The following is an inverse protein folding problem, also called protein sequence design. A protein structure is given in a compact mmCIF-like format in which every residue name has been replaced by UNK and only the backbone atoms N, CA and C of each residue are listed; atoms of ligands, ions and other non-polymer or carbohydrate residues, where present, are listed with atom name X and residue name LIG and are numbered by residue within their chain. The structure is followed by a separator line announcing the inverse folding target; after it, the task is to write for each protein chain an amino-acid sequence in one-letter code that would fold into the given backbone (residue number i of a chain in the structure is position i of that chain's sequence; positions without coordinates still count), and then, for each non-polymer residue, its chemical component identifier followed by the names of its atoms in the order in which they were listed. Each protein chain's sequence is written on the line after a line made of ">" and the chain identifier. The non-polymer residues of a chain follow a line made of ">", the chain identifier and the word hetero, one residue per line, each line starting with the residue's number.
data_IF_817557784876
#
_entry.id   IF_817557784876
#
_cell.length_a   1.000
_cell.length_b   1.000
_cell.length_c   1.000
_cell.angle_alpha   90.00
_cell.angle_beta   90.00
_cell.angle_gamma   90.00
#
_symmetry.space_group_name_H-M   'P 1'
#
loop_
_entity.id
_entity.type
_entity.pdbx_description
1 polymer ?
#
# COMPACT_ATOMS: atom_id res chain seq x y z
N UNK A 1 30.81 -43.99 52.96
CA UNK A 1 31.83 -43.21 53.70
C UNK A 1 33.04 -42.56 53.02
N UNK A 2 34.09 -43.85 52.83
CA UNK A 2 35.38 -42.95 52.18
C UNK A 2 35.13 -41.78 51.19
N UNK A 3 33.84 -42.45 50.52
CA UNK A 3 33.68 -41.19 49.04
C UNK A 3 33.15 -39.97 49.71
N UNK A 4 32.06 -39.99 51.08
CA UNK A 4 31.87 -38.65 51.22
C UNK A 4 33.13 -38.11 52.00
N UNK A 5 33.87 -38.88 52.51
CA UNK A 5 35.11 -38.06 53.20
C UNK A 5 35.90 -37.31 52.09
N UNK A 6 36.65 -37.83 50.85
CA UNK A 6 36.90 -37.70 49.50
C UNK A 6 36.45 -36.36 49.16
N UNK A 7 34.58 -36.23 48.89
CA UNK A 7 33.76 -34.42 48.51
C UNK A 7 33.62 -33.61 49.68
N UNK A 8 33.91 -34.19 50.91
CA UNK A 8 34.00 -32.98 51.94
C UNK A 8 35.30 -32.55 52.00
N UNK A 9 36.34 -33.15 51.79
CA UNK A 9 37.88 -32.79 51.67
C UNK A 9 38.25 -32.23 50.18
N UNK A 10 37.52 -32.52 49.21
CA UNK A 10 37.54 -32.00 48.15
C UNK A 10 37.18 -29.72 48.08
N UNK A 11 35.51 -30.14 48.86
CA UNK A 11 34.81 -28.79 49.30
C UNK A 11 35.56 -28.33 50.43
N UNK A 12 36.35 -28.47 51.51
CA UNK A 12 37.36 -27.77 52.40
C UNK A 12 38.06 -27.13 51.27
N UNK A 13 38.91 -28.22 50.57
CA UNK A 13 40.16 -27.15 50.18
C UNK A 13 40.11 -26.33 48.70
N UNK A 14 38.17 -26.27 48.48
CA UNK A 14 37.94 -25.53 47.53
C UNK A 14 37.75 -23.96 48.65
N UNK A 15 37.19 -24.49 49.88
CA UNK A 15 37.10 -23.36 50.76
C UNK A 15 38.16 -22.71 51.55
N UNK A 16 39.03 -23.34 51.18
CA UNK A 16 40.38 -23.18 52.01
C UNK A 16 41.16 -22.25 50.49
N UNK A 17 41.02 -22.52 49.15
CA UNK A 17 41.01 -21.37 48.23
C UNK A 17 40.17 -20.17 48.14
N UNK A 18 39.09 -20.00 48.65
CA UNK A 18 38.55 -19.47 48.88
C UNK A 18 38.49 -18.00 49.64
N UNK A 19 39.02 -18.66 50.63
CA UNK A 19 39.07 -17.93 51.95
C UNK A 19 40.73 -17.31 51.51
N UNK A 20 41.79 -17.87 50.94
CA UNK A 20 42.57 -17.47 49.85
C UNK A 20 42.95 -16.37 49.08
N UNK A 21 41.85 -16.20 48.33
CA UNK A 21 41.66 -15.13 47.49
C UNK A 21 41.05 -13.69 47.84
N UNK A 22 41.96 -12.79 47.69
CA UNK A 22 41.59 -11.33 47.90
C UNK A 22 41.33 -10.78 47.43
N UNK A 23 40.12 -11.38 45.87
CA UNK A 23 39.15 -10.91 45.44
C UNK A 23 38.05 -11.16 44.69
N UNK A 24 37.04 -10.61 45.55
CA UNK A 24 35.90 -11.03 45.25
C UNK A 24 34.63 -11.45 44.13
N UNK A 25 35.78 -10.51 42.89
CA UNK A 25 35.27 -11.13 41.74
C UNK A 25 35.67 -12.75 41.25
N UNK A 26 36.59 -12.84 41.39
CA UNK A 26 37.26 -14.27 40.72
C UNK A 26 36.70 -15.07 42.10
N UNK A 27 36.00 -14.71 43.17
CA UNK A 27 35.38 -16.22 43.88
C UNK A 27 33.81 -16.22 43.73
N UNK A 28 33.02 -14.86 42.94
CA UNK A 28 31.56 -15.44 42.17
C UNK A 28 31.93 -15.89 40.67
N UNK A 29 32.87 -15.72 40.26
CA UNK A 29 33.29 -16.26 38.84
C UNK A 29 33.35 -18.01 39.20
N UNK A 30 33.89 -18.28 40.49
CA UNK A 30 33.96 -19.72 40.58
C UNK A 30 32.87 -20.06 41.23
N UNK A 31 32.43 -19.70 41.79
CA UNK A 31 30.48 -20.01 42.34
C UNK A 31 29.57 -20.26 41.12
N UNK A 32 29.41 -19.04 40.36
CA UNK A 32 28.63 -19.58 39.17
C UNK A 32 29.30 -20.40 38.19
N UNK A 33 30.40 -20.79 37.86
CA UNK A 33 30.84 -21.85 36.99
C UNK A 33 30.70 -23.24 37.95
N UNK A 34 30.77 -23.34 39.13
CA UNK A 34 30.49 -24.35 40.19
C UNK A 34 28.80 -24.48 40.23
N UNK A 35 28.20 -23.77 39.87
CA UNK A 35 26.64 -23.52 40.40
C UNK A 35 26.19 -24.31 38.42
N UNK A 36 26.69 -23.89 37.77
CA UNK A 36 26.71 -24.16 35.95
C UNK A 36 26.90 -25.54 35.95
N UNK A 37 28.09 -26.22 36.25
CA UNK A 37 28.79 -27.34 36.11
C UNK A 37 27.98 -28.44 36.74
N UNK A 38 27.75 -28.30 37.89
CA UNK A 38 26.74 -29.26 38.33
C UNK A 38 25.00 -29.54 38.28
N UNK A 39 24.59 -27.99 37.86
CA UNK A 39 22.99 -27.39 38.00
C UNK A 39 22.68 -27.72 36.37
N UNK A 40 23.71 -27.28 35.07
CA UNK A 40 23.10 -26.62 34.41
C UNK A 40 21.73 -27.28 33.65
N UNK A 41 21.74 -28.57 33.33
CA UNK A 41 20.71 -29.41 32.41
C UNK A 41 19.21 -29.08 32.67
N UNK A 42 18.80 -28.84 34.21
CA UNK A 42 17.40 -28.84 34.57
C UNK A 42 16.92 -26.93 33.99
N UNK A 43 17.65 -26.15 34.54
CA UNK A 43 17.60 -24.91 34.13
C UNK A 43 18.12 -24.51 32.45
N UNK A 44 18.62 -24.91 31.90
CA UNK A 44 19.01 -24.43 30.73
C UNK A 44 17.78 -25.41 29.72
N UNK A 45 17.18 -26.22 30.12
CA UNK A 45 16.10 -26.61 29.56
C UNK A 45 15.11 -26.23 29.83
N UNK A 46 14.64 -25.67 30.96
CA UNK A 46 13.82 -25.06 31.79
C UNK A 46 13.48 -23.50 31.16
N UNK A 47 14.58 -22.78 30.81
CA UNK A 47 15.13 -21.97 30.26
C UNK A 47 14.67 -21.73 28.76
N UNK A 48 14.96 -22.68 27.96
CA UNK A 48 14.96 -22.88 26.60
C UNK A 48 12.99 -23.28 26.27
N UNK A 49 12.35 -23.87 27.20
CA UNK A 49 10.90 -23.72 27.16
C UNK A 49 10.22 -23.03 27.04
N UNK A 50 10.51 -21.49 28.19
CA UNK A 50 10.00 -20.52 28.77
C UNK A 50 10.31 -19.99 27.14
N UNK A 51 11.80 -19.84 26.98
CA UNK A 51 12.08 -19.17 26.01
C UNK A 51 11.30 -19.36 24.61
N UNK A 52 11.05 -20.75 24.25
CA UNK A 52 10.02 -21.35 23.21
C UNK A 52 8.36 -20.29 23.25
N UNK A 53 8.28 -21.13 24.88
CA UNK A 53 7.28 -20.42 25.09
C UNK A 53 6.68 -19.09 24.69
N UNK A 54 7.79 -17.97 25.09
CA UNK A 54 7.38 -16.36 24.99
C UNK A 54 7.87 -15.89 23.61
N UNK A 55 8.77 -16.91 22.78
CA UNK A 55 8.87 -16.56 21.45
C UNK A 55 7.70 -16.90 20.87
N UNK A 56 6.64 -18.43 20.54
CA UNK A 56 5.49 -18.25 20.70
C UNK A 56 4.84 -17.16 20.65
N UNK A 57 4.68 -16.63 21.97
CA UNK A 57 3.75 -16.12 22.48
C UNK A 57 4.02 -14.47 21.71
N UNK A 58 5.31 -13.90 21.33
CA UNK A 58 5.62 -12.85 20.82
C UNK A 58 6.12 -12.92 19.39
N UNK A 59 5.96 -13.95 18.66
CA UNK A 59 5.29 -14.43 17.18
C UNK A 59 3.61 -14.19 17.56
N UNK A 60 2.41 -14.66 18.26
CA UNK A 60 1.58 -14.21 18.61
C UNK A 60 0.93 -12.76 18.65
N UNK A 61 1.83 -12.17 19.07
CA UNK A 61 1.89 -10.75 19.18
C UNK A 61 2.39 -9.67 18.39
N UNK A 62 3.78 -10.77 17.85
CA UNK A 62 3.87 -9.62 16.29
C UNK A 62 3.01 -9.84 15.41
N UNK A 63 2.68 -8.69 15.35
CA UNK A 63 1.11 -8.09 14.34
C UNK A 63 0.92 -9.51 13.35
N UNK A 64 -0.11 -9.86 13.32
CA UNK A 64 -1.04 -9.90 12.09
C UNK A 64 -1.39 -8.43 11.86
N UNK A 65 -0.46 -7.60 10.54
CA UNK A 65 -1.06 -6.66 10.14
C UNK A 65 -2.42 -6.94 9.54
N UNK A 66 -3.24 -6.88 9.81
CA UNK A 66 -4.78 -6.95 9.16
C UNK A 66 -4.53 -6.27 8.07
N UNK A 67 -4.10 -6.63 6.94
CA UNK A 67 -4.00 -5.97 5.49
C UNK A 67 -5.48 -5.11 5.48
N UNK A 68 -5.37 -3.76 5.30
CA UNK A 68 -6.48 -2.65 5.29
C UNK A 68 -7.36 -3.88 4.52
N UNK A 69 -8.74 -4.35 4.41
CA UNK A 69 -9.85 -4.71 3.41
C UNK A 69 -9.90 -4.12 2.30
N UNK A 70 -9.92 -4.32 1.10
CA UNK A 70 -9.82 -3.11 -0.02
C UNK A 70 -11.00 -2.27 0.11
N UNK A 71 -12.35 -3.05 0.42
CA UNK A 71 -13.43 -1.47 1.02
C UNK A 71 -13.27 -0.69 1.91
N UNK A 72 -12.37 -1.16 2.78
CA UNK A 72 -11.75 -0.12 4.08
C UNK A 72 -10.46 0.87 3.28
N UNK A 73 -9.54 0.40 2.71
CA UNK A 73 -8.63 1.02 1.85
C UNK A 73 -9.36 1.99 0.98
N UNK A 74 -10.55 1.36 -0.05
CA UNK A 74 -11.10 2.40 -1.02
C UNK A 74 -12.03 3.72 -0.27
N UNK A 75 -12.70 3.29 1.21
CA UNK A 75 -13.51 3.91 1.94
C UNK A 75 -12.20 5.90 2.06
N UNK A 76 -11.80 4.87 2.91
CA UNK A 76 -9.97 5.93 3.47
C UNK A 76 -9.38 6.81 1.91
N UNK A 77 -9.66 6.14 1.20
CA UNK A 77 -9.22 6.75 -0.53
C UNK A 77 -10.22 7.93 -0.72
N UNK A 78 -11.35 7.39 -0.61
CA UNK A 78 -12.71 8.42 -0.94
C UNK A 78 -12.87 9.39 0.16
N UNK A 79 -12.32 9.28 1.08
CA UNK A 79 -13.12 10.16 2.14
C UNK A 79 -11.73 11.30 2.77
N UNK A 80 -10.65 10.68 2.69
CA UNK A 80 -9.22 11.61 2.53
C UNK A 80 -9.23 12.36 1.21
N UNK A 81 -9.57 11.80 -0.10
CA UNK A 81 -9.60 12.65 -1.57
C UNK A 81 -10.54 13.72 -1.22
N UNK A 82 -11.81 13.69 -0.70
CA UNK A 82 -12.47 14.50 -0.08
C UNK A 82 -12.69 15.66 0.24
N UNK A 83 -11.90 15.38 1.60
CA UNK A 83 -11.37 16.18 2.66
C UNK A 83 -10.05 17.49 1.65
N UNK A 84 -9.13 16.69 1.30
CA UNK A 84 -8.31 16.69 0.34
C UNK A 84 -8.35 18.07 -0.80
N UNK A 85 -9.55 18.13 -1.22
CA UNK A 85 -10.26 19.04 -2.62
C UNK A 85 -10.73 19.97 -1.72
N UNK A 86 -11.71 19.64 -0.67
CA UNK A 86 -12.51 20.52 0.03
C UNK A 86 -11.42 21.98 0.66
N UNK A 87 -10.27 21.55 1.65
CA UNK A 87 -9.08 22.07 1.98
C UNK A 87 -8.63 22.71 0.35
N UNK A 88 -8.15 22.24 -0.24
CA UNK A 88 -7.84 22.90 -1.70
C UNK A 88 -8.55 24.10 -1.78
N UNK A 89 -9.84 23.99 -2.16
CA UNK A 89 -10.91 24.73 -2.16
C UNK A 89 -10.54 25.70 -1.49
N UNK A 90 -10.23 25.81 -0.11
CA UNK A 90 -10.56 26.62 0.93
C UNK A 90 -9.29 27.56 0.64
N UNK A 91 -8.15 26.88 0.38
CA UNK A 91 -6.91 27.94 0.41
C UNK A 91 -7.09 28.19 -0.96
N UNK A 92 -7.65 28.13 -2.09
CA UNK A 92 -7.73 28.98 -3.21
C UNK A 92 -9.06 30.22 -3.71
N UNK A 93 -9.76 30.17 -2.63
CA UNK A 93 -10.91 31.42 -1.87
C UNK A 93 -9.93 32.08 -1.02
N UNK A 94 -8.76 32.15 -0.28
CA UNK A 94 -7.76 33.18 0.39
C UNK A 94 -7.39 33.87 -0.55
N UNK A 95 -7.60 35.07 0.15
CA UNK A 95 -7.08 36.51 -0.95
C UNK A 95 -5.34 36.45 -1.15
N UNK A 96 -4.70 35.39 -0.24
CA UNK A 96 -3.21 35.54 -0.16
C UNK A 96 -3.02 34.27 -0.81
N UNK A 97 -3.81 33.57 -1.72
CA UNK A 97 -3.60 32.81 -2.63
C UNK A 97 -2.89 33.83 -4.23
N UNK A 98 -2.18 32.93 -4.74
CA UNK A 98 -1.28 33.56 -5.47
C UNK A 98 -2.24 32.68 -7.36
N UNK A 99 -3.29 33.40 -7.39
CA UNK A 99 -4.57 33.05 -8.05
C UNK A 99 -4.18 32.93 -9.82
N UNK A 100 -3.35 34.05 -10.15
CA UNK A 100 -2.95 34.32 -11.56
C UNK A 100 -1.73 33.62 -11.92
N UNK A 101 -0.82 33.05 -10.97
CA UNK A 101 0.26 31.98 -10.79
C UNK A 101 -0.20 30.74 -11.00
N UNK A 102 -1.19 30.23 -10.46
CA UNK A 102 -2.07 29.14 -10.82
C UNK A 102 -2.74 29.25 -12.13
N UNK A 103 -3.58 29.74 -12.58
CA UNK A 103 -4.02 30.09 -14.02
C UNK A 103 -2.89 30.24 -14.93
N UNK A 104 -2.11 30.82 -14.93
CA UNK A 104 -1.03 30.76 -16.19
C UNK A 104 -0.16 29.36 -15.92
N UNK A 105 -0.55 28.16 -15.64
CA UNK A 105 0.28 27.03 -15.25
C UNK A 105 -1.13 26.01 -15.52
N UNK A 106 -2.18 26.25 -15.66
CA UNK A 106 -3.29 25.19 -15.75
C UNK A 106 -3.64 25.06 -17.54
N UNK A 107 -4.24 24.35 -17.89
CA UNK A 107 -4.63 24.19 -19.48
C UNK A 107 -5.90 24.37 -19.59
N UNK A 108 -6.68 24.42 -18.32
CA UNK A 108 -8.41 24.85 -18.28
C UNK A 108 -8.65 25.75 -17.44
N UNK A 109 -8.43 27.15 -17.40
CA UNK A 109 -8.44 28.21 -16.05
C UNK A 109 -9.74 28.01 -16.03
N UNK A 110 -10.54 27.59 -16.95
CA UNK A 110 -12.14 27.93 -16.64
C UNK A 110 -12.67 26.74 -15.51
N UNK A 111 -12.13 25.79 -15.56
CA UNK A 111 -12.56 23.98 -14.78
C UNK A 111 -11.80 24.43 -13.78
N UNK A 112 -11.00 25.56 -13.80
CA UNK A 112 -10.09 25.46 -12.60
C UNK A 112 -10.76 26.54 -11.48
N UNK A 113 -11.26 27.59 -12.03
CA UNK A 113 -12.81 28.18 -11.55
C UNK A 113 -14.06 27.63 -11.33
N UNK A 114 -14.52 26.98 -12.50
CA UNK A 114 -15.61 26.11 -11.34
C UNK A 114 -15.41 25.23 -10.10
N UNK A 115 -14.47 24.67 -10.29
CA UNK A 115 -13.74 24.03 -9.36
C UNK A 115 -13.62 24.82 -7.99
N UNK A 116 -13.13 25.47 -7.81
CA UNK A 116 -12.94 26.60 -6.66
C UNK A 116 -14.32 26.88 -6.67
N UNK A 117 -14.95 27.16 -7.28
CA UNK A 117 -16.69 27.77 -6.77
C UNK A 117 -17.63 26.51 -6.25
N UNK A 118 -17.00 24.90 -6.16
CA UNK A 118 -17.58 24.33 -5.56
C UNK A 118 -18.14 22.99 -6.73
N UNK A 119 -18.24 23.13 -8.09
CA UNK A 119 -18.48 22.42 -9.22
C UNK A 119 -17.46 21.09 -8.81
N UNK A 120 -18.04 19.60 -9.38
CA UNK A 120 -17.49 18.57 -9.35
C UNK A 120 -15.73 18.98 -10.47
N UNK A 121 -14.74 17.80 -9.81
CA UNK A 121 -13.69 18.12 -9.96
C UNK A 121 -13.31 17.10 -11.45
N UNK A 122 -13.84 16.29 -11.59
CA UNK A 122 -14.33 15.34 -13.07
C UNK A 122 -15.36 15.62 -13.51
N UNK A 123 -14.90 15.71 -14.94
CA UNK A 123 -16.25 16.37 -15.84
C UNK A 123 -17.63 14.99 -15.35
N UNK A 124 -18.26 14.99 -16.14
CA UNK A 124 -19.25 13.95 -16.03
C UNK A 124 -19.25 12.95 -17.63
N UNK A 125 -18.38 13.66 -18.59
CA UNK A 125 -17.92 12.99 -19.62
C UNK A 125 -16.71 12.15 -19.48
N UNK A 126 -15.75 12.26 -18.67
CA UNK A 126 -14.29 11.79 -17.96
C UNK A 126 -14.94 10.41 -17.05
N UNK A 127 -15.87 11.25 -16.27
CA UNK A 127 -16.55 9.82 -15.61
C UNK A 127 -17.27 9.15 -16.24
N UNK A 128 -18.16 9.39 -17.04
CA UNK A 128 -18.62 7.95 -18.19
C UNK A 128 -17.59 7.79 -19.29
N UNK A 129 -16.60 7.98 -19.47
CA UNK A 129 -15.47 7.71 -20.65
C UNK A 129 -14.76 6.59 -19.75
N UNK A 130 -14.30 6.91 -18.31
CA UNK A 130 -13.51 6.12 -17.13
C UNK A 130 -14.44 4.63 -16.89
N UNK A 131 -16.26 5.27 -16.68
CA UNK A 131 -17.19 3.62 -16.64
C UNK A 131 -17.07 2.75 -17.62
N UNK A 132 -17.04 3.52 -19.04
CA UNK A 132 -16.88 2.67 -20.41
C UNK A 132 -16.03 2.16 -21.03
N UNK A 133 -14.44 2.09 -19.77
CA UNK A 133 -13.38 1.33 -20.27
C UNK A 133 -13.54 0.46 -18.78
N UNK A 134 -13.92 1.13 -17.54
CA UNK A 134 -13.16 -0.13 -16.10
C UNK A 134 -14.66 -0.21 -15.65
N UNK A 135 -15.43 0.18 -16.15
CA UNK A 135 -16.62 0.00 -15.04
C UNK A 135 -17.22 -1.59 -15.43
N UNK A 136 -18.57 -1.98 -14.49
CA UNK A 136 -18.79 -3.40 -14.69
C UNK A 136 -19.91 -3.80 -15.82
N UNK A 137 -19.35 -3.17 -16.85
CA UNK A 137 -19.87 -3.67 -18.39
C UNK A 137 -18.45 -4.11 -18.91
N UNK A 138 -17.48 -3.26 -19.12
CA UNK A 138 -16.43 -3.17 -19.54
C UNK A 138 -16.04 -4.84 -19.28
N UNK A 139 -15.51 -5.36 -17.83
CA UNK A 139 -15.24 -6.51 -17.82
C UNK A 139 -16.47 -7.80 -18.12
N UNK A 140 -17.62 -7.68 -18.47
CA UNK A 140 -18.52 -9.10 -18.38
C UNK A 140 -18.45 -8.84 -20.13
N UNK A 141 -18.50 -7.63 -21.20
CA UNK A 141 -17.85 -7.95 -22.53
C UNK A 141 -16.92 -8.54 -22.46
N UNK A 142 -15.46 -7.93 -22.07
CA UNK A 142 -14.10 -8.48 -22.21
C UNK A 142 -14.55 -10.21 -21.63
N UNK A 143 -15.09 -11.03 -20.66
CA UNK A 143 -15.23 -12.18 -20.76
C UNK A 143 -15.81 -12.85 -21.85
N UNK A 144 -17.12 -11.85 -22.30
CA UNK A 144 -17.50 -12.46 -23.31
C UNK A 144 -16.67 -12.66 -24.75
N UNK A 145 -16.55 -11.67 -24.85
CA UNK A 145 -15.14 -11.13 -25.89
C UNK A 145 -14.25 -12.67 -26.13
N UNK A 146 -13.17 -12.77 -24.99
CA UNK A 146 -12.43 -14.45 -24.78
C UNK A 146 -13.01 -15.15 -25.24
N UNK A 147 -14.56 -15.75 -24.69
CA UNK A 147 -15.13 -16.87 -24.40
C UNK A 147 -15.31 -16.83 -25.98
N UNK A 148 -16.16 -16.51 -26.76
CA UNK A 148 -16.47 -16.39 -28.07
C UNK A 148 -15.40 -16.80 -28.84
N UNK A 149 -14.29 -16.01 -28.63
CA UNK A 149 -13.04 -16.58 -29.29
C UNK A 149 -12.40 -18.01 -29.36
N UNK A 150 -13.19 -18.76 -28.47
CA UNK A 150 -12.52 -20.05 -28.32
C UNK A 150 -12.77 -21.28 -28.77
N UNK A 151 -14.14 -20.71 -29.29
CA UNK A 151 -14.55 -21.99 -30.63
C UNK A 151 -13.48 -22.80 -31.70
N UNK A 152 -13.61 -23.54 -31.52
CA UNK A 152 -12.56 -24.35 -32.80
C UNK A 152 -12.73 -23.74 -34.11
N UNK A 153 -11.84 -23.82 -34.89
CA UNK A 153 -12.19 -22.80 -35.88
C UNK A 153 -12.00 -24.88 -37.35
N UNK A 154 -13.33 -24.83 -37.85
CA UNK A 154 -13.28 -26.16 -38.70
C UNK A 154 -13.99 -25.28 -40.03
N UNK A 155 -12.90 -25.21 -41.52
CA UNK A 155 -13.76 -25.83 -42.48
C UNK A 155 -13.61 -25.06 -43.71
N UNK A 156 -12.72 -24.91 -44.81
CA UNK A 156 -12.50 -24.57 -45.76
C UNK A 156 -13.25 -23.65 -46.82
N UNK A 157 -12.56 -22.83 -47.49
CA UNK A 157 -12.82 -22.19 -48.90
C UNK A 157 -13.63 -21.11 -49.26
N UNK A 158 -13.04 -19.97 -49.49
CA UNK A 158 -13.32 -18.91 -50.98
C UNK A 158 -14.52 -19.14 -51.46
N UNK A 159 -14.74 -17.54 -51.54
CA UNK A 159 -15.02 -16.70 -53.11
C UNK A 159 -14.77 -15.27 -52.75
N UNK A 160 -14.71 -14.66 -54.34
CA UNK A 160 -14.14 -13.06 -54.22
C UNK A 160 -15.79 -12.53 -54.59
N UNK A 161 -16.16 -11.91 -54.30
CA UNK A 161 -16.82 -10.38 -55.36
C UNK A 161 -17.03 -9.35 -54.03
N UNK A 162 -16.80 -7.77 -54.33
CA UNK A 162 -16.35 -7.21 -56.22
C UNK A 162 -17.63 -6.73 -56.56
N UNK A 163 -17.49 -5.12 -56.11
CA UNK A 163 -18.01 -3.88 -57.08
C UNK A 163 -19.77 -4.07 -57.18
N UNK A 164 -20.50 -2.77 -57.04
CA UNK A 164 -20.03 -1.49 -57.10
C UNK A 164 -21.44 -0.83 -56.71
N UNK A 165 -21.16 0.74 -56.45
CA UNK A 165 -22.13 2.04 -57.09
C UNK A 165 -22.69 2.67 -56.23
N UNK A 166 -23.09 4.06 -56.68
CA UNK A 166 -23.90 5.45 -56.02
C UNK A 166 -23.96 5.64 -54.92
N UNK A 167 -23.40 6.56 -54.46
CA UNK A 167 -24.33 8.39 -55.00
C UNK A 167 -25.59 8.73 -53.97
N UNK A 168 -26.02 9.96 -53.70
CA UNK A 168 -25.42 11.29 -53.69
C UNK A 168 -25.10 12.46 -53.02
N UNK A 169 -24.67 13.46 -52.66
CA UNK A 169 -25.38 14.61 -52.20
C UNK A 169 -25.68 15.11 -50.49
N UNK A 170 -25.94 16.25 -50.29
CA UNK A 170 -25.48 17.13 -50.47
C UNK A 170 -24.89 18.46 -49.69
N UNK A 171 -24.09 19.77 -49.64
CA UNK A 171 -24.22 20.83 -48.79
C UNK A 171 -24.16 21.42 -47.00
N UNK A 172 -24.15 22.25 -46.57
CA UNK A 172 -23.07 23.29 -46.97
C UNK A 172 -22.21 23.73 -45.99
N UNK A 173 -21.07 24.96 -46.32
CA UNK A 173 -20.20 25.49 -45.55
C UNK A 173 -21.08 26.78 -44.85
N UNK A 174 -20.76 27.07 -43.81
CA UNK A 174 -21.28 28.37 -43.27
C UNK A 174 -19.90 28.87 -42.50
N UNK A 175 -19.33 29.81 -42.58
CA UNK A 175 -18.04 30.78 -42.00
C UNK A 175 -18.50 31.55 -41.78
N UNK A 176 -18.55 31.68 -39.88
CA UNK A 176 -18.87 32.81 -39.34
C UNK A 176 -17.72 33.64 -39.36
N UNK A 177 -18.46 35.07 -40.13
CA UNK A 177 -17.23 35.90 -40.10
C UNK A 177 -17.33 37.21 -39.18
N UNK A 178 -16.49 37.87 -38.74
CA UNK A 178 -16.35 38.72 -37.47
C UNK A 178 -16.75 39.97 -37.92
N UNK A 179 -17.98 40.63 -37.69
CA UNK A 179 -17.80 41.98 -38.40
C UNK A 179 -17.02 43.07 -37.28
N UNK A 180 -16.34 43.80 -37.91
CA UNK A 180 -15.48 45.10 -37.91
C UNK A 180 -16.55 45.84 -37.72
N UNK A 181 -16.72 46.94 -36.81
CA UNK A 181 -17.31 48.12 -36.72
C UNK A 181 -16.36 49.24 -36.27
N UNK A 182 -16.36 50.31 -37.47
CA UNK A 182 -15.69 51.63 -36.73
C UNK A 182 -16.59 52.61 -37.07
N UNK A 183 -16.24 53.85 -36.46
CA UNK A 183 -17.20 55.39 -36.66
C UNK A 183 -18.78 55.22 -36.47
N UNK A 184 -18.74 56.43 -35.27
CA UNK A 184 -19.28 57.43 -35.10
C UNK A 184 -19.95 58.43 -33.55
N UNK A 185 -19.40 58.38 -32.83
CA UNK A 185 -19.14 59.64 -32.20
C UNK A 185 -17.63 59.75 -31.41
#
# INVERSE_FOLDING_TARGET
>A
IITLFTWTLQLTAFVFIYCGVTIPQVAYAIIAVMLCSKGLGYPLGAAWHIGRKMKSRFQSKKLVVRCLTEEEYREQGETETVRALEELRSFCKNPDFSSWLAVSKLQSPHRFAGFVLGSPHISAAETKAHDEEYGIGSSFFEEQLFETRTEPEQDETTSYIHEDDDENEDEIHEQISFPYATELL
#
